data_IF_325737842183
#
_entry.id   IF_325737842183
#
_cell.length_a   1.000
_cell.length_b   1.000
_cell.length_c   1.000
_cell.angle_alpha   90.00
_cell.angle_beta   90.00
_cell.angle_gamma   90.00
#
_symmetry.space_group_name_H-M   'P 1'
#
loop_
_entity.id
_entity.type
_entity.pdbx_description
1 polymer ?
#
# COMPACT_ATOMS: atom_id res chain seq x y z
N UNK A 1 11.50 -26.24 -8.95
CA UNK A 1 12.35 -25.43 -8.83
C UNK A 1 11.95 -24.78 -7.06
N UNK A 2 12.96 -25.12 -6.14
CA UNK A 2 12.78 -25.11 -4.77
C UNK A 2 13.39 -23.50 -4.71
N UNK A 3 12.16 -22.47 -4.81
CA UNK A 3 13.13 -21.28 -4.30
C UNK A 3 13.10 -21.12 -3.03
N UNK A 4 12.69 -21.60 -1.77
CA UNK A 4 12.86 -21.27 -0.66
C UNK A 4 15.00 -22.05 -0.36
N UNK A 5 14.81 -23.00 -0.95
CA UNK A 5 16.39 -23.78 -0.77
C UNK A 5 17.46 -22.36 -1.72
N UNK A 6 16.84 -22.22 -2.61
CA UNK A 6 17.80 -20.93 -3.65
C UNK A 6 17.96 -19.64 -2.48
N UNK A 7 17.40 -18.67 -1.73
CA UNK A 7 16.93 -17.75 -0.49
C UNK A 7 17.93 -18.64 0.34
N UNK A 8 17.79 -19.90 1.22
CA UNK A 8 18.52 -19.94 1.59
C UNK A 8 20.40 -20.03 1.27
N UNK A 9 20.38 -20.62 0.36
CA UNK A 9 22.15 -20.76 -0.30
C UNK A 9 22.37 -19.03 -0.53
N UNK A 10 21.62 -18.48 -0.29
CA UNK A 10 21.60 -17.05 -1.08
C UNK A 10 21.43 -15.35 -0.15
N UNK A 11 21.22 -15.90 0.85
CA UNK A 11 20.66 -14.95 1.81
C UNK A 11 22.17 -14.47 2.13
N UNK A 12 23.46 -14.53 2.32
CA UNK A 12 24.37 -14.14 2.90
C UNK A 12 24.61 -12.55 1.71
N UNK A 13 24.20 -12.94 0.12
CA UNK A 13 24.20 -12.04 -1.24
C UNK A 13 23.05 -10.55 -1.23
N UNK A 14 22.30 -10.91 -0.41
CA UNK A 14 21.02 -10.35 0.06
C UNK A 14 21.48 -8.78 -0.49
N UNK A 15 21.90 -7.94 0.10
CA UNK A 15 22.42 -7.04 0.27
C UNK A 15 23.28 -6.51 -1.28
N UNK A 16 23.84 -7.06 -1.85
CA UNK A 16 24.78 -6.94 -2.77
C UNK A 16 23.93 -7.28 -4.29
N UNK A 17 22.57 -8.26 -4.15
CA UNK A 17 21.75 -8.49 -5.03
C UNK A 17 21.01 -6.96 -5.39
N UNK A 18 20.97 -6.75 -4.12
CA UNK A 18 19.90 -5.07 -4.01
C UNK A 18 19.99 -4.06 -4.34
N UNK A 19 21.74 -3.97 -4.07
CA UNK A 19 22.72 -2.99 -4.74
C UNK A 19 22.99 -3.12 -6.14
N UNK A 20 23.00 -4.35 -6.37
CA UNK A 20 23.34 -4.18 -7.87
C UNK A 20 21.56 -4.01 -8.82
N UNK A 21 21.10 -4.87 -8.49
CA UNK A 21 19.76 -5.63 -9.37
C UNK A 21 18.44 -4.17 -8.51
N UNK A 22 18.40 -3.70 -7.89
CA UNK A 22 17.37 -2.98 -6.98
C UNK A 22 17.36 -1.22 -6.86
N UNK A 23 18.04 -1.41 -6.19
CA UNK A 23 18.21 0.08 -5.75
C UNK A 23 19.56 0.42 -4.85
N UNK A 24 20.62 0.82 -5.00
CA UNK A 24 22.07 0.95 -4.31
C UNK A 24 21.65 2.18 -3.49
N UNK A 25 20.88 3.10 -3.68
CA UNK A 25 20.68 4.05 -2.85
C UNK A 25 20.32 3.12 -1.00
N UNK A 26 19.14 2.94 -1.27
CA UNK A 26 17.96 2.21 -0.44
C UNK A 26 19.28 1.93 0.56
N UNK A 27 20.28 0.52 0.05
CA UNK A 27 21.06 -0.23 0.68
C UNK A 27 22.29 0.46 1.32
N UNK A 28 22.51 1.65 0.96
CA UNK A 28 23.35 2.98 1.27
C UNK A 28 22.56 3.20 2.80
N UNK A 29 21.25 3.71 2.57
CA UNK A 29 20.34 4.20 3.78
C UNK A 29 20.33 3.34 4.99
N UNK A 30 20.29 2.38 4.69
CA UNK A 30 20.14 1.24 5.52
C UNK A 30 21.02 0.93 6.05
N UNK A 31 22.26 0.73 5.70
CA UNK A 31 23.79 0.84 6.23
C UNK A 31 23.74 1.69 7.39
N UNK A 32 23.67 2.98 6.76
CA UNK A 32 23.93 4.49 7.43
C UNK A 32 23.16 4.49 8.71
N UNK A 33 21.68 3.74 9.01
CA UNK A 33 20.69 4.21 10.11
C UNK A 33 20.84 2.50 10.81
N UNK A 34 21.86 1.51 10.61
CA UNK A 34 21.67 0.58 11.26
C UNK A 34 20.68 -0.49 11.12
N UNK A 35 20.02 -0.76 9.70
CA UNK A 35 19.10 -1.30 10.08
C UNK A 35 18.86 -2.78 8.69
N UNK A 36 20.15 -2.60 8.30
CA UNK A 36 20.97 -3.28 7.29
C UNK A 36 21.30 -4.88 8.19
N UNK A 37 19.87 -5.59 8.11
CA UNK A 37 19.58 -6.88 9.00
C UNK A 37 19.32 -7.93 8.09
N UNK A 38 19.89 -9.08 7.71
CA UNK A 38 19.02 -10.41 7.06
C UNK A 38 17.46 -11.29 7.91
N UNK A 39 16.94 -10.95 7.47
CA UNK A 39 15.85 -11.36 8.28
C UNK A 39 15.21 -12.90 7.84
N UNK A 40 15.45 -14.17 8.94
CA UNK A 40 14.91 -15.26 7.96
C UNK A 40 14.02 -15.90 8.05
N UNK A 41 13.50 -14.99 9.27
CA UNK A 41 11.78 -15.48 9.56
C UNK A 41 11.30 -14.88 10.15
N UNK A 42 9.73 -14.90 10.28
CA UNK A 42 8.80 -13.47 11.47
C UNK A 42 7.37 -14.39 11.39
N UNK A 43 7.32 -14.09 12.67
CA UNK A 43 5.89 -14.85 12.72
C UNK A 43 5.05 -13.70 14.17
N UNK A 44 3.90 -13.52 14.18
CA UNK A 44 2.83 -12.41 15.14
C UNK A 44 4.24 -11.15 14.92
N UNK A 45 4.45 -10.79 15.54
CA UNK A 45 5.21 -8.95 16.17
C UNK A 45 6.12 -9.19 16.05
N UNK A 46 6.95 -10.47 15.59
CA UNK A 46 8.74 -10.61 15.90
C UNK A 46 9.38 -10.96 14.59
N UNK A 47 10.52 -10.19 13.89
CA UNK A 47 11.48 -10.93 13.17
C UNK A 47 12.54 -11.66 13.77
N UNK A 48 13.11 -12.69 13.23
CA UNK A 48 14.17 -13.47 13.42
C UNK A 48 15.07 -13.63 11.87
N UNK A 49 16.26 -12.19 12.59
CA UNK A 49 17.59 -12.48 12.18
C UNK A 49 18.58 -13.64 11.75
N UNK A 50 19.02 -13.54 10.77
CA UNK A 50 20.14 -14.55 10.64
C UNK A 50 21.19 -15.41 11.32
N UNK A 51 21.13 -14.52 12.65
CA UNK A 51 21.82 -15.32 13.93
C UNK A 51 20.48 -15.29 14.93
N UNK A 52 19.49 -15.64 14.64
CA UNK A 52 18.64 -15.88 15.71
C UNK A 52 18.61 -15.07 16.68
N UNK A 53 18.65 -13.85 16.37
CA UNK A 53 17.82 -12.48 17.42
C UNK A 53 16.69 -12.20 17.06
N UNK A 54 15.77 -12.38 17.93
CA UNK A 54 13.84 -11.74 17.59
C UNK A 54 14.07 -10.58 18.02
N UNK A 55 13.51 -9.44 17.07
CA UNK A 55 13.38 -8.13 16.61
C UNK A 55 12.15 -8.06 17.10
N UNK A 56 11.24 -6.97 17.86
CA UNK A 56 9.92 -6.47 17.48
C UNK A 56 10.10 -5.21 17.02
N UNK A 57 8.86 -5.98 16.27
CA UNK A 57 8.47 -5.17 15.10
C UNK A 57 7.84 -3.84 14.70
N UNK A 58 7.74 -2.62 15.86
CA UNK A 58 7.27 -1.60 15.48
C UNK A 58 6.76 -0.70 14.06
N UNK A 59 7.67 -1.31 13.21
CA UNK A 59 7.51 -0.83 11.70
C UNK A 59 6.25 -1.44 11.22
N UNK A 60 5.79 -2.78 11.28
CA UNK A 60 4.97 -3.62 10.99
C UNK A 60 4.77 -3.61 9.47
N UNK A 61 5.51 -3.15 8.97
CA UNK A 61 5.70 -2.51 7.16
C UNK A 61 5.08 -1.47 7.19
N UNK A 62 5.02 -0.55 7.64
CA UNK A 62 4.44 0.43 7.44
C UNK A 62 2.64 0.30 7.89
N UNK A 63 2.38 -0.29 8.43
CA UNK A 63 1.01 -0.86 8.98
C UNK A 63 0.11 -1.61 8.47
N UNK A 64 1.04 -2.72 7.22
CA UNK A 64 0.52 -3.67 6.83
C UNK A 64 0.12 -5.05 7.49
N UNK A 65 1.40 -5.26 8.66
CA UNK A 65 1.34 -6.29 9.18
C UNK A 65 0.27 -6.02 10.36
N UNK A 66 -1.08 -5.28 10.56
CA UNK A 66 -1.90 -5.00 11.50
C UNK A 66 -2.29 -6.32 12.50
N UNK A 67 -1.96 -7.36 11.81
CA UNK A 67 -2.91 -9.01 12.07
C UNK A 67 -1.16 -9.89 12.49
N UNK A 68 -0.57 -9.35 12.62
CA UNK A 68 1.63 -10.11 12.97
C UNK A 68 1.57 -10.62 11.20
N UNK A 69 2.96 -10.99 11.12
CA UNK A 69 3.79 -11.59 10.05
C UNK A 69 3.29 -12.76 10.57
N UNK A 70 2.92 -13.60 9.19
CA UNK A 70 2.51 -14.96 8.81
C UNK A 70 1.17 -15.43 10.19
N UNK A 71 0.62 -14.99 10.00
CA UNK A 71 -1.16 -15.14 10.64
C UNK A 71 -1.28 -16.43 10.06
N UNK A 72 -1.72 -16.96 11.12
CA UNK A 72 -1.58 -18.72 10.56
C UNK A 72 -3.37 -19.21 10.16
N UNK A 73 -4.40 -18.35 10.36
CA UNK A 73 -5.21 -18.64 9.13
C UNK A 73 -5.56 -18.18 8.23
N UNK A 74 -4.70 -16.94 7.89
CA UNK A 74 -4.58 -16.21 6.50
C UNK A 74 -3.32 -17.39 5.71
N UNK A 75 -2.29 -17.86 6.12
CA UNK A 75 -1.55 -18.65 5.78
C UNK A 75 -2.66 -20.30 5.26
N UNK A 76 -3.80 -20.51 6.47
CA UNK A 76 -4.50 -21.74 6.31
C UNK A 76 -5.47 -21.32 4.99
N UNK A 77 -6.57 -20.37 4.92
CA UNK A 77 -7.25 -19.92 4.06
C UNK A 77 -6.34 -20.09 2.50
N UNK A 78 -5.19 -19.32 2.79
CA UNK A 78 -4.37 -19.45 0.86
C UNK A 78 -3.94 -20.48 0.60
N UNK A 79 -3.63 -21.42 1.17
CA UNK A 79 -3.46 -22.42 0.87
C UNK A 79 -5.03 -23.29 1.05
N UNK A 80 -5.84 -23.44 1.20
CA UNK A 80 -7.32 -23.90 0.94
C UNK A 80 -7.37 -23.28 -0.89
N UNK A 81 -7.36 -22.00 -0.74
CA UNK A 81 -7.99 -21.56 -1.84
C UNK A 81 -6.96 -21.98 -2.98
N UNK A 82 -5.76 -22.24 -2.90
CA UNK A 82 -4.80 -22.72 -4.21
C UNK A 82 -5.03 -24.31 -4.28
N UNK A 83 -5.32 -25.51 -3.03
CA UNK A 83 -5.99 -26.73 -3.29
C UNK A 83 -7.26 -26.50 -3.55
N UNK A 84 -7.76 -25.83 -3.68
CA UNK A 84 -9.47 -25.88 -4.14
C UNK A 84 -9.95 -26.24 -5.61
N UNK A 85 -8.52 -25.33 -6.28
CA UNK A 85 -8.74 -25.40 -8.16
C UNK A 85 -9.83 -24.58 -8.44
N UNK A 86 -10.24 -23.68 -7.32
CA UNK A 86 -11.36 -22.77 -7.84
C UNK A 86 -10.05 -21.30 -8.86
N UNK A 87 -10.92 -20.88 -9.72
CA UNK A 87 -10.94 -20.10 -10.94
C UNK A 87 -10.31 -18.65 -10.38
N UNK A 88 -9.75 -18.28 -10.32
CA UNK A 88 -8.83 -16.54 -10.34
C UNK A 88 -8.82 -15.63 -11.05
N UNK A 89 -8.95 -14.32 -11.25
CA UNK A 89 -8.75 -13.43 -12.50
C UNK A 89 -9.03 -13.80 -13.49
N UNK A 90 -10.49 -14.53 -13.76
CA UNK A 90 -11.03 -14.95 -15.23
C UNK A 90 -11.51 -13.78 -15.77
N UNK A 91 -12.00 -12.10 -15.48
CA UNK A 91 -12.25 -10.97 -16.27
C UNK A 91 -13.18 -10.98 -16.97
N UNK A 92 -14.03 -12.73 -17.50
CA UNK A 92 -15.04 -12.82 -17.98
C UNK A 92 -15.78 -13.62 -17.51
N UNK A 93 -15.73 -13.83 -15.93
CA UNK A 93 -16.98 -13.69 -15.40
C UNK A 93 -16.78 -13.16 -14.04
N UNK A 94 -17.83 -13.41 -12.93
CA UNK A 94 -18.16 -12.55 -11.81
C UNK A 94 -17.56 -13.25 -11.04
N UNK A 95 -16.31 -13.15 -9.90
CA UNK A 95 -15.72 -13.71 -8.80
C UNK A 95 -16.65 -13.99 -7.70
N UNK A 96 -17.15 -15.34 -7.25
CA UNK A 96 -17.96 -15.08 -5.88
C UNK A 96 -16.68 -15.09 -4.45
N UNK A 97 -15.77 -14.54 -4.60
CA UNK A 97 -14.87 -14.48 -3.60
C UNK A 97 -14.70 -12.69 -3.52
N UNK A 98 -15.06 -12.09 -4.73
CA UNK A 98 -15.15 -10.11 -4.49
C UNK A 98 -16.50 -10.16 -4.08
N UNK A 99 -17.74 -10.95 -4.28
CA UNK A 99 -18.82 -10.72 -3.89
C UNK A 99 -18.77 -10.75 -2.39
N UNK A 100 -18.37 -11.96 -1.92
CA UNK A 100 -18.73 -12.05 -0.61
C UNK A 100 -17.52 -11.49 0.45
N UNK A 101 -16.47 -10.93 -0.51
CA UNK A 101 -15.89 -9.53 0.48
C UNK A 101 -16.44 -8.37 0.32
N UNK A 102 -17.04 -7.91 -0.57
CA UNK A 102 -17.81 -6.62 -0.69
C UNK A 102 -18.94 -6.57 -0.08
N UNK A 103 -19.83 -7.96 0.09
CA UNK A 103 -20.64 -7.80 1.08
C UNK A 103 -20.55 -7.63 2.57
N UNK A 104 -19.29 -8.14 3.10
CA UNK A 104 -18.46 -8.24 4.75
C UNK A 104 -18.02 -6.68 4.58
N UNK A 105 -17.70 -6.02 3.68
CA UNK A 105 -17.36 -4.54 3.58
C UNK A 105 -18.20 -3.84 3.55
N UNK A 106 -19.11 -3.70 3.09
CA UNK A 106 -20.63 -3.18 2.73
C UNK A 106 -21.17 -3.12 4.08
N UNK A 107 -21.03 -4.33 4.92
CA UNK A 107 -21.54 -4.35 6.35
C UNK A 107 -21.07 -3.72 7.76
N UNK A 108 -19.58 -3.24 7.05
CA UNK A 108 -18.72 -2.56 8.29
C UNK A 108 -18.47 -1.23 8.19
N UNK A 109 -18.97 -1.09 6.67
CA UNK A 109 -18.89 0.29 6.16
C UNK A 109 -20.11 1.65 7.10
N UNK A 110 -19.02 2.65 7.53
CA UNK A 110 -20.43 3.72 8.05
C UNK A 110 -21.41 4.70 6.96
N UNK A 111 -22.29 4.76 7.15
CA UNK A 111 -23.54 5.61 6.85
C UNK A 111 -24.28 4.56 5.56
N UNK A 112 -23.75 5.04 4.20
CA UNK A 112 -24.58 4.81 3.39
C UNK A 112 -23.57 3.87 1.75
N UNK A 113 -22.16 3.61 2.45
CA UNK A 113 -21.34 2.84 1.60
C UNK A 113 -21.80 1.33 1.19
N UNK A 114 -22.33 1.22 0.06
CA UNK A 114 -23.12 0.04 -0.35
C UNK A 114 -22.24 -1.21 -1.52
N UNK A 115 -20.95 0.05 -2.13
CA UNK A 115 -19.91 -0.22 -3.27
C UNK A 115 -19.16 -0.41 -2.81
N UNK A 116 -18.02 -1.41 -3.47
CA UNK A 116 -16.68 -1.57 -3.35
C UNK A 116 -15.87 -1.65 -4.47
N UNK A 117 -14.71 -0.65 -5.14
CA UNK A 117 -14.37 -0.96 -5.62
C UNK A 117 -12.90 -1.88 -5.86
N UNK A 118 -12.41 -2.77 -5.63
CA UNK A 118 -11.50 -3.63 -5.49
C UNK A 118 -9.90 -2.82 -6.30
N UNK A 119 -8.55 -3.03 -5.71
CA UNK A 119 -7.46 -2.49 -6.40
C UNK A 119 -6.47 -2.89 -5.64
N UNK A 120 -4.91 -2.91 -5.98
CA UNK A 120 -4.09 -3.73 -5.93
C UNK A 120 -3.30 -3.16 -4.57
N UNK A 121 -3.51 -1.97 -4.42
CA UNK A 121 -2.60 -0.90 -3.55
C UNK A 121 -3.48 0.74 -3.52
N UNK A 122 -3.08 1.70 -1.88
CA UNK A 122 -4.13 2.25 -1.25
C UNK A 122 -3.73 3.48 -2.54
N UNK A 123 -2.60 3.23 -3.19
CA UNK A 123 -2.53 4.81 -4.71
C UNK A 123 -3.32 4.15 -5.14
N UNK A 124 -3.86 3.12 -6.14
CA UNK A 124 -5.13 2.88 -7.23
C UNK A 124 -5.97 3.16 -6.21
N UNK A 125 -6.36 2.82 -5.02
CA UNK A 125 -7.55 3.41 -4.35
C UNK A 125 -8.11 4.68 -4.49
N UNK A 126 -7.34 5.52 -4.18
CA UNK A 126 -7.26 7.01 -4.50
C UNK A 126 -7.02 7.17 -5.91
N UNK A 127 -6.58 6.98 -6.84
CA UNK A 127 -7.01 7.00 -8.38
C UNK A 127 -8.40 6.68 -8.16
N UNK A 128 -8.90 5.26 -8.22
CA UNK A 128 -10.39 5.44 -8.07
C UNK A 128 -11.62 6.16 -7.67
N UNK A 129 -10.86 6.68 -6.49
CA UNK A 129 -11.95 7.58 -5.36
C UNK A 129 -11.47 9.22 -6.49
N UNK A 130 -10.34 8.90 -7.29
CA UNK A 130 -10.36 10.50 -7.71
C UNK A 130 -11.39 10.37 -9.37
N UNK A 131 -11.39 9.55 -9.94
CA UNK A 131 -12.15 8.97 -10.70
C UNK A 131 -13.66 9.42 -10.79
N UNK A 132 -13.65 8.43 -9.71
CA UNK A 132 -15.31 8.55 -9.10
C UNK A 132 -16.18 9.51 -9.08
N UNK A 133 -15.26 10.43 -8.31
CA UNK A 133 -15.68 12.14 -8.05
C UNK A 133 -15.69 12.81 -8.73
N UNK A 134 -14.86 12.71 -9.76
CA UNK A 134 -14.51 13.34 -11.27
C UNK A 134 -16.13 12.80 -12.06
N UNK A 135 -16.29 12.09 -12.33
CA UNK A 135 -17.70 11.47 -12.72
C UNK A 135 -18.61 11.69 -12.66
N UNK A 136 -19.15 11.41 -11.24
CA UNK A 136 -20.13 11.78 -10.47
C UNK A 136 -20.62 13.31 -10.28
N UNK A 137 -19.59 14.21 -9.97
CA UNK A 137 -19.89 15.34 -10.06
C UNK A 137 -19.54 16.61 -11.57
N UNK A 138 -18.91 15.88 -12.67
CA UNK A 138 -18.40 16.52 -13.35
C UNK A 138 -17.47 17.94 -13.56
N UNK A 139 -16.68 17.74 -12.19
CA UNK A 139 -15.84 18.62 -11.86
C UNK A 139 -14.28 18.49 -11.57
N UNK A 140 -13.29 18.73 -12.10
CA UNK A 140 -11.79 18.43 -12.21
C UNK A 140 -11.14 18.83 -10.99
N UNK A 141 -11.69 19.76 -9.97
CA UNK A 141 -11.12 20.42 -9.17
C UNK A 141 -11.30 19.56 -8.09
N UNK A 142 -9.91 19.20 -7.57
CA UNK A 142 -10.03 18.37 -6.06
C UNK A 142 -9.23 19.35 -5.29
N UNK A 143 -9.75 19.63 -3.81
CA UNK A 143 -8.92 20.08 -2.59
C UNK A 143 -8.45 18.89 -1.87
N UNK A 144 -6.95 19.34 -1.50
CA UNK A 144 -6.05 18.25 -0.47
C UNK A 144 -5.55 19.35 0.33
N UNK A 145 -5.31 18.59 1.65
CA UNK A 145 -4.59 18.41 2.68
C UNK A 145 -2.56 18.86 2.47
N UNK A 146 -2.25 20.17 2.54
CA UNK A 146 -0.72 19.86 2.79
C UNK A 146 -0.18 18.86 3.69
N UNK A 147 0.59 18.47 3.72
CA UNK A 147 1.60 17.23 4.63
C UNK A 147 0.61 16.07 4.27
N UNK A 148 -0.60 15.53 3.21
CA UNK A 148 -1.02 14.31 3.10
C UNK A 148 -0.23 13.86 2.63
N UNK A 149 -0.42 12.50 2.55
CA UNK A 149 -0.07 11.09 1.67
C UNK A 149 -1.09 10.61 1.34
N UNK A 150 -1.12 10.15 0.14
CA UNK A 150 -2.11 9.73 -0.69
C UNK A 150 -1.90 8.58 -1.57
N UNK A 151 0.03 8.39 -1.70
CA UNK A 151 0.07 7.32 -2.93
C UNK A 151 1.05 8.19 -3.74
N UNK A 152 2.23 7.76 -4.42
CA UNK A 152 3.28 7.56 -5.04
C UNK A 152 2.68 7.79 -7.09
N UNK A 153 1.63 7.54 -7.24
CA UNK A 153 1.51 7.42 -8.65
C UNK A 153 0.83 8.89 -9.02
N UNK A 154 1.27 8.84 -10.35
CA UNK A 154 1.20 10.40 -10.81
C UNK A 154 -0.37 11.46 -10.47
N UNK A 155 -1.56 9.99 -10.47
CA UNK A 155 -2.67 10.64 -10.05
C UNK A 155 -2.83 11.14 -8.90
N UNK A 156 -2.52 9.72 -7.80
CA UNK A 156 -2.48 10.38 -6.31
C UNK A 156 -0.89 11.04 -5.78
N UNK A 157 -0.26 11.06 -6.40
CA UNK A 157 1.04 12.60 -6.02
C UNK A 157 0.20 13.66 -6.43
N UNK A 158 -0.54 13.98 -7.45
CA UNK A 158 -0.78 15.57 -7.63
C UNK A 158 -1.66 15.92 -6.11
N UNK A 159 -2.30 14.90 -5.52
CA UNK A 159 -2.85 15.23 -4.32
C UNK A 159 -2.12 15.14 -2.98
N UNK A 160 -0.96 14.57 -3.34
CA UNK A 160 0.30 14.00 -2.18
C UNK A 160 0.47 15.97 -2.02
N UNK A 161 0.41 15.65 -0.14
CA UNK A 161 0.58 17.31 0.40
C UNK A 161 2.60 17.02 0.65
N UNK A 162 3.03 16.61 0.34
CA UNK A 162 4.61 16.46 0.54
C UNK A 162 5.78 16.72 -0.68
N UNK A 163 6.23 17.98 -0.30
CA UNK A 163 7.14 18.39 -1.75
C UNK A 163 8.38 17.27 -1.95
N UNK A 164 8.90 17.13 -1.05
CA UNK A 164 10.17 16.02 -1.30
C UNK A 164 9.51 14.88 -2.27
N UNK A 165 8.28 14.38 -2.18
CA UNK A 165 7.53 13.46 -3.09
C UNK A 165 7.31 13.91 -4.57
N UNK A 166 6.59 15.23 -4.20
CA UNK A 166 6.48 16.00 -5.86
C UNK A 166 7.29 16.51 -6.77
N UNK A 167 8.11 17.21 -5.90
CA UNK A 167 8.55 18.48 -6.90
C UNK A 167 9.52 17.55 -7.95
N UNK A 168 10.29 16.35 -8.44
CA UNK A 168 10.87 15.98 -9.23
C UNK A 168 9.88 15.28 -10.53
N UNK A 169 8.56 15.41 -9.88
CA UNK A 169 7.65 15.03 -11.12
C UNK A 169 6.59 15.82 -11.49
N UNK A 170 6.43 17.39 -11.35
CA UNK A 170 5.95 18.08 -11.85
C UNK A 170 6.28 18.24 -13.54
N UNK A 171 5.02 18.72 -14.14
CA UNK A 171 4.21 19.39 -13.63
C UNK A 171 2.98 18.46 -13.24
N UNK A 172 2.30 18.07 -12.43
CA UNK A 172 1.15 16.72 -11.89
C UNK A 172 -0.45 17.33 -12.19
N UNK A 173 -1.31 16.65 -12.26
CA UNK A 173 -2.65 17.06 -12.33
C UNK A 173 -3.40 18.67 -12.09
N UNK A 174 -4.06 18.98 -13.08
CA UNK A 174 -4.31 20.57 -12.89
C UNK A 174 -5.25 19.95 -12.12
N UNK A 175 -5.66 21.24 -11.14
CA UNK A 175 -6.97 21.81 -10.12
C UNK A 175 -6.63 21.21 -9.44
N UNK A 176 -5.77 20.47 -8.87
CA UNK A 176 -5.49 19.97 -7.20
C UNK A 176 -5.16 21.29 -6.31
N UNK A 177 -6.00 21.49 -5.22
CA UNK A 177 -5.21 22.82 -4.41
C UNK A 177 -5.39 22.30 -3.15
N UNK A 178 -4.09 22.56 -2.34
CA UNK A 178 -3.42 22.50 -1.54
C UNK A 178 -4.34 23.67 -0.05
N UNK A 179 -4.81 22.61 0.79
CA UNK A 179 -4.83 23.69 2.29
C UNK A 179 -4.29 23.17 3.10
N UNK A 180 -3.97 24.28 3.97
CA UNK A 180 -3.55 23.93 5.49
C UNK A 180 -4.33 22.53 6.20
N UNK A 181 -3.79 21.91 6.96
CA UNK A 181 -4.69 21.06 7.78
C UNK A 181 -5.21 21.33 8.71
N UNK A 182 -6.50 21.20 8.94
CA UNK A 182 -7.51 21.75 10.23
C UNK A 182 -7.41 23.26 10.06
N UNK A 183 -7.44 23.59 8.73
CA UNK A 183 -7.90 25.11 8.25
C UNK A 183 -9.13 25.42 7.82
N UNK A 184 -10.45 25.25 8.64
CA UNK A 184 -11.62 25.69 8.04
C UNK A 184 -12.14 26.74 6.95
N UNK A 185 -11.33 28.05 7.41
CA UNK A 185 -11.99 28.93 6.38
C UNK A 185 -10.96 28.77 5.76
N UNK A 186 -9.73 28.34 5.19
CA UNK A 186 -9.14 27.94 3.73
C UNK A 186 -9.55 26.89 3.04
N UNK A 187 -9.91 26.04 4.22
CA UNK A 187 -11.36 24.75 2.88
C UNK A 187 -12.23 25.41 2.58
N UNK A 188 -13.14 26.01 3.50
CA UNK A 188 -14.38 27.36 2.99
C UNK A 188 -14.19 27.74 1.45
N UNK A 189 -12.96 28.78 1.96
CA UNK A 189 -12.70 29.28 0.51
C UNK A 189 -12.21 28.78 -0.77
N UNK A 190 -11.59 27.51 -0.14
CA UNK A 190 -11.32 26.69 -1.86
C UNK A 190 -12.25 25.72 -2.02
N UNK A 191 -13.06 25.40 -1.18
CA UNK A 191 -14.59 24.92 -2.09
C UNK A 191 -15.81 26.66 -2.40
N UNK A 192 -15.56 27.43 -2.28
CA UNK A 192 -16.71 28.34 -2.77
C UNK A 192 -16.41 28.27 -4.35
N UNK A 193 -16.28 27.94 -4.87
CA UNK A 193 -15.95 28.22 -6.46
C UNK A 193 -15.76 26.65 -7.09
#
# INVERSE_FOLDING_TARGET
MDIISLIKQRLTETYDLHRRYVNPQFVRVLEVIGFNRNYTSAKGAYLIDEEGREVLDFLAGFGVFNIGRNHPLVAQVLRSMLESGMPSLVQMDVGAVSGLLAEALAGLAPGNLDAVFFTNSGAEGVEGALKFARQATGKSKVVYCKRAFHGLTLGALSVNGNEEFRGRNEPLLPGCIPVPFNDLEALASALSG
#
